data_IF_764827755188
#
_entry.id   IF_764827755188
#
_cell.length_a   1.000
_cell.length_b   1.000
_cell.length_c   1.000
_cell.angle_alpha   90.00
_cell.angle_beta   90.00
_cell.angle_gamma   90.00
#
_symmetry.space_group_name_H-M   'P 1'
#
loop_
_entity.id
_entity.type
_entity.pdbx_description
1 polymer ?
#
# COMPACT_ATOMS: atom_id res chain seq x y z
N UNK A 1 -66.68 37.03 -30.92
CA UNK A 1 -66.34 37.58 -29.62
C UNK A 1 -65.98 35.70 -29.09
N UNK A 2 -64.95 35.41 -28.86
CA UNK A 2 -64.03 35.00 -28.17
C UNK A 2 -64.16 33.87 -26.94
N UNK A 3 -62.93 33.03 -26.67
CA UNK A 3 -61.53 32.34 -27.10
C UNK A 3 -61.57 30.55 -26.97
N UNK A 4 -60.76 30.41 -27.90
CA UNK A 4 -59.80 29.62 -27.66
C UNK A 4 -59.07 29.05 -26.14
N UNK A 5 -59.03 27.95 -25.48
CA UNK A 5 -57.97 27.70 -24.36
C UNK A 5 -57.43 26.44 -24.41
N UNK A 6 -56.69 25.73 -25.01
CA UNK A 6 -56.00 24.54 -25.04
C UNK A 6 -55.05 24.62 -23.96
N UNK A 7 -55.22 23.73 -22.64
CA UNK A 7 -53.92 23.24 -21.91
C UNK A 7 -53.01 21.72 -21.82
N UNK A 8 -52.08 21.87 -22.50
CA UNK A 8 -51.09 20.60 -22.38
C UNK A 8 -50.77 19.90 -21.21
N UNK A 9 -50.38 18.99 -21.42
CA UNK A 9 -49.32 17.76 -19.89
C UNK A 9 -48.96 18.64 -19.66
N UNK A 10 -48.34 18.05 -18.14
CA UNK A 10 -46.86 18.47 -17.98
C UNK A 10 -46.23 17.41 -16.92
N UNK A 11 -46.16 16.47 -17.56
CA UNK A 11 -45.33 15.16 -16.91
C UNK A 11 -44.06 15.51 -16.43
N UNK A 12 -43.74 15.98 -14.79
CA UNK A 12 -42.62 15.87 -14.60
C UNK A 12 -41.75 14.75 -14.55
N UNK A 13 -41.01 14.31 -15.53
CA UNK A 13 -39.53 13.50 -15.15
C UNK A 13 -38.69 13.78 -14.33
N UNK A 14 -38.99 12.86 -13.48
CA UNK A 14 -38.03 13.53 -12.13
C UNK A 14 -36.90 12.03 -12.63
N UNK A 15 -35.59 13.06 -13.33
CA UNK A 15 -34.14 12.48 -13.50
C UNK A 15 -33.69 11.88 -12.06
N UNK A 16 -33.76 10.81 -11.39
CA UNK A 16 -33.05 9.98 -10.62
C UNK A 16 -30.99 10.50 -11.18
N UNK A 17 -30.44 11.51 -10.19
CA UNK A 17 -28.93 11.59 -10.75
C UNK A 17 -28.71 10.19 -9.32
N UNK A 18 -28.44 9.08 -10.45
CA UNK A 18 -27.40 7.80 -9.09
C UNK A 18 -25.83 8.33 -8.93
N UNK A 19 -25.32 8.44 -7.95
CA UNK A 19 -23.85 8.72 -8.48
C UNK A 19 -23.62 7.72 -8.70
N UNK A 20 -22.70 7.63 -9.92
CA UNK A 20 -21.51 6.84 -10.79
C UNK A 20 -20.62 6.23 -9.34
N UNK A 21 -20.97 5.24 -8.75
CA UNK A 21 -20.04 4.80 -8.47
C UNK A 21 -18.61 4.27 -9.25
N UNK A 22 -17.80 5.03 -9.58
CA UNK A 22 -16.91 4.78 -10.40
C UNK A 22 -15.82 3.42 -9.91
N UNK A 23 -15.90 2.45 -10.83
CA UNK A 23 -15.21 0.90 -9.71
C UNK A 23 -13.57 1.45 -10.16
N UNK A 24 -13.69 1.42 -8.35
CA UNK A 24 -12.31 1.29 -7.91
C UNK A 24 -11.40 0.04 -8.58
N UNK A 25 -10.70 1.06 -10.08
CA UNK A 25 -9.78 -0.65 -10.72
C UNK A 25 -9.13 -0.91 -9.47
N UNK A 26 -8.75 -2.62 -9.47
CA UNK A 26 -7.43 -3.11 -8.66
C UNK A 26 -6.24 -2.85 -9.45
N UNK A 27 -6.38 -1.79 -10.04
CA UNK A 27 -4.55 -1.61 -11.17
C UNK A 27 -3.86 -1.38 -10.24
N UNK A 28 -3.54 -0.90 -8.95
CA UNK A 28 -2.66 -0.92 -8.37
C UNK A 28 -1.50 -1.72 -8.00
N UNK A 29 -1.98 -2.80 -7.88
CA UNK A 29 -0.91 -3.97 -7.76
C UNK A 29 0.19 -4.09 -8.79
N UNK A 30 0.61 -3.32 -10.32
CA UNK A 30 1.82 -3.98 -10.60
C UNK A 30 3.01 -2.57 -9.87
N UNK A 31 2.54 -1.56 -9.44
CA UNK A 31 3.23 -0.78 -8.82
C UNK A 31 4.13 -1.40 -7.71
N UNK A 32 3.40 -2.53 -6.98
CA UNK A 32 4.38 -2.61 -5.76
C UNK A 32 4.91 -3.65 -5.96
N UNK A 33 4.82 -4.85 -7.19
CA UNK A 33 5.22 -5.83 -7.46
C UNK A 33 6.56 -5.39 -8.14
N UNK A 34 7.75 -6.38 -7.87
CA UNK A 34 9.01 -6.11 -8.27
C UNK A 34 9.78 -6.26 -6.59
N UNK A 35 11.03 -5.66 -7.46
CA UNK A 35 12.44 -5.50 -6.46
C UNK A 35 12.23 -4.06 -5.88
N UNK A 36 12.52 -3.94 -4.43
CA UNK A 36 12.88 -2.90 -4.05
C UNK A 36 13.99 -2.59 -2.69
N UNK A 37 14.73 -2.01 -3.11
CA UNK A 37 16.37 -1.95 -1.99
C UNK A 37 16.60 -0.46 -1.65
N UNK A 38 17.02 0.02 -0.53
CA UNK A 38 17.70 1.15 0.37
C UNK A 38 17.51 0.53 1.94
N UNK A 39 17.70 1.45 2.84
CA UNK A 39 18.03 1.89 4.19
C UNK A 39 17.12 1.28 4.95
N UNK A 40 17.37 0.75 5.81
CA UNK A 40 16.61 0.22 6.97
C UNK A 40 17.24 0.77 8.49
N UNK A 41 17.39 1.74 8.99
CA UNK A 41 17.98 3.21 9.97
C UNK A 41 17.06 2.37 11.45
N UNK A 42 18.02 1.87 12.49
CA UNK A 42 17.81 1.60 14.14
C UNK A 42 17.53 3.07 14.73
N UNK A 43 16.38 2.74 15.29
CA UNK A 43 16.11 4.33 15.99
C UNK A 43 16.66 3.74 16.84
N UNK A 44 16.83 2.83 17.92
CA UNK A 44 17.45 2.44 19.56
C UNK A 44 18.80 2.31 18.92
N UNK A 45 20.10 3.92 19.79
CA UNK A 45 21.51 3.36 19.23
C UNK A 45 22.04 2.15 20.73
N UNK A 46 21.34 1.80 21.25
CA UNK A 46 21.44 0.83 22.64
C UNK A 46 21.02 -0.30 22.52
N UNK A 47 20.34 -0.62 20.98
CA UNK A 47 19.77 -2.19 21.11
C UNK A 47 20.97 -2.96 19.87
N UNK A 48 20.74 -4.38 19.69
CA UNK A 48 21.53 -4.90 18.50
C UNK A 48 21.09 -4.73 17.40
N UNK A 49 20.22 -3.53 16.97
CA UNK A 49 20.01 -3.49 15.77
C UNK A 49 21.05 -2.61 15.66
N UNK A 50 21.27 -2.77 13.94
CA UNK A 50 22.43 -2.15 13.30
C UNK A 50 21.54 -1.79 11.93
N UNK A 51 22.01 -0.56 11.33
CA UNK A 51 21.25 0.25 10.18
C UNK A 51 22.05 -1.04 9.18
N UNK A 52 20.77 -0.81 8.07
CA UNK A 52 21.76 -1.98 7.07
C UNK A 52 20.72 -1.87 5.68
N UNK A 53 21.49 -2.19 4.57
CA UNK A 53 20.65 -2.26 3.33
C UNK A 53 19.73 -3.15 3.43
N UNK A 54 18.21 -3.35 3.05
CA UNK A 54 17.01 -4.28 2.75
C UNK A 54 16.83 -4.29 1.29
N UNK A 55 16.15 -5.03 0.98
CA UNK A 55 15.88 -5.62 -0.36
C UNK A 55 14.50 -6.55 -0.08
N UNK A 56 13.44 -5.62 -0.67
CA UNK A 56 12.08 -6.67 -0.18
C UNK A 56 11.82 -6.74 -2.05
N UNK A 57 11.76 -8.32 -1.92
CA UNK A 57 10.87 -8.83 -3.52
C UNK A 57 9.59 -9.15 -3.13
N UNK A 58 8.59 -8.67 -3.36
CA UNK A 58 7.19 -8.35 -3.58
C UNK A 58 6.38 -9.01 -4.79
N UNK A 59 6.01 -10.21 -4.60
CA UNK A 59 4.50 -10.95 -5.66
C UNK A 59 3.04 -10.51 -5.18
N UNK A 60 2.38 -11.06 -5.95
CA UNK A 60 0.94 -10.66 -5.45
C UNK A 60 0.55 -12.41 -5.35
N UNK A 61 -0.47 -12.13 -4.55
CA UNK A 61 -1.35 -13.86 -4.01
C UNK A 61 -2.18 -13.61 -4.98
N UNK A 62 -2.15 -14.32 -5.66
CA UNK A 62 -3.24 -14.65 -6.86
C UNK A 62 -4.93 -15.08 -6.94
N UNK A 63 -5.13 -15.63 -5.09
CA UNK A 63 -6.16 -15.88 -4.24
C UNK A 63 -6.76 -14.83 -4.18
N UNK A 64 -6.21 -13.73 -3.66
CA UNK A 64 -6.06 -12.69 -2.52
C UNK A 64 -5.72 -10.91 -3.46
N UNK A 65 -6.66 -11.10 -4.06
CA UNK A 65 -6.95 -9.51 -4.61
C UNK A 65 -6.61 -8.05 -3.62
N UNK A 66 -5.03 -7.25 -3.75
CA UNK A 66 -4.60 -6.78 -3.05
C UNK A 66 -3.67 -7.52 -1.72
N UNK A 67 -3.59 -8.35 -2.02
CA UNK A 67 -3.03 -8.89 -0.75
C UNK A 67 -1.11 -9.68 -1.77
N UNK A 68 -0.14 -9.16 -0.89
CA UNK A 68 1.09 -9.52 -1.11
C UNK A 68 2.79 -10.61 -0.58
N UNK A 69 2.89 -11.37 -1.01
CA UNK A 69 3.94 -11.82 -0.31
C UNK A 69 5.07 -11.20 -0.58
N UNK A 70 5.99 -10.42 0.55
CA UNK A 70 7.08 -10.09 0.79
C UNK A 70 7.88 -10.42 1.05
N UNK A 71 9.26 -10.86 0.64
CA UNK A 71 10.89 -11.38 0.99
C UNK A 71 11.43 -10.48 0.84
N UNK A 72 11.44 -10.41 2.40
CA UNK A 72 12.61 -9.54 3.29
C UNK A 72 14.06 -10.21 3.34
N UNK A 73 15.03 -9.52 2.84
CA UNK A 73 16.73 -9.68 3.04
C UNK A 73 17.57 -8.91 3.41
N UNK A 74 18.46 -8.83 4.01
CA UNK A 74 19.29 -7.61 4.79
C UNK A 74 20.87 -8.05 3.89
N UNK A 75 21.99 -6.90 3.98
CA UNK A 75 22.89 -7.26 3.25
C UNK A 75 23.82 -7.37 4.44
N UNK A 76 24.50 -8.60 4.75
CA UNK A 76 25.37 -8.54 5.77
C UNK A 76 26.86 -8.51 5.08
N UNK A 77 27.97 -7.89 4.99
CA UNK A 77 29.06 -7.87 4.67
C UNK A 77 29.25 -8.41 2.88
N UNK A 78 28.52 -7.18 2.49
CA UNK A 78 27.77 -7.09 0.68
C UNK A 78 27.49 -8.52 0.39
N UNK A 79 26.99 -9.68 1.45
CA UNK A 79 26.19 -10.31 0.73
C UNK A 79 24.76 -10.56 1.85
N UNK A 80 23.77 -11.17 0.54
CA UNK A 80 22.37 -11.02 1.13
C UNK A 80 22.24 -12.00 1.73
N UNK A 81 21.11 -11.84 3.13
CA UNK A 81 20.66 -13.03 4.57
C UNK A 81 19.32 -12.78 4.34
N UNK A 82 18.33 -13.83 4.33
CA UNK A 82 17.20 -13.78 4.19
C UNK A 82 16.65 -13.79 5.21
N UNK A 83 15.72 -12.49 5.44
CA UNK A 83 14.72 -12.22 6.72
C UNK A 83 13.19 -12.87 6.85
N UNK A 84 12.99 -13.57 5.26
CA UNK A 84 11.90 -14.86 5.48
C UNK A 84 10.50 -14.06 4.84
N UNK A 85 9.92 -14.25 4.14
CA UNK A 85 8.73 -14.02 3.58
C UNK A 85 7.52 -13.19 4.59
N UNK A 86 7.03 -11.88 4.27
CA UNK A 86 5.71 -11.63 5.08
C UNK A 86 4.49 -11.58 4.26
N UNK A 87 3.27 -11.56 5.23
CA UNK A 87 2.32 -11.45 4.28
C UNK A 87 1.49 -9.66 4.33
N UNK A 88 1.83 -9.04 3.04
CA UNK A 88 1.25 -7.57 3.01
C UNK A 88 0.05 -7.17 2.72
N UNK A 89 -0.83 -6.87 3.05
CA UNK A 89 -2.28 -6.01 2.70
C UNK A 89 -2.21 -4.38 2.38
N UNK A 90 -2.46 -4.42 1.05
CA UNK A 90 -2.59 -3.11 0.63
C UNK A 90 -3.36 -2.37 0.37
N UNK A 91 -3.61 -1.22 1.11
CA UNK A 91 -5.62 -0.12 0.73
C UNK A 91 -4.67 0.79 0.00
N UNK A 92 -5.33 0.72 -1.23
CA UNK A 92 -5.34 1.40 -2.55
C UNK A 92 -5.82 3.32 -2.04
N UNK A 93 -6.68 3.03 -1.23
CA UNK A 93 -7.38 4.85 -0.91
C UNK A 93 -6.24 5.91 -0.52
N UNK A 94 -5.39 5.08 0.83
CA UNK A 94 -4.01 5.41 1.44
C UNK A 94 -2.74 5.04 0.96
N UNK A 95 -3.01 4.27 -0.19
CA UNK A 95 -1.13 3.89 -0.62
C UNK A 95 -0.56 3.61 0.55
N UNK A 96 -1.04 2.65 1.50
CA UNK A 96 -0.06 2.02 2.13
C UNK A 96 -0.22 0.30 2.39
N UNK A 97 1.04 0.07 2.23
CA UNK A 97 1.27 -1.75 2.36
C UNK A 97 1.49 -2.15 3.66
N UNK A 98 0.82 -2.95 4.43
CA UNK A 98 0.71 -3.40 5.82
C UNK A 98 1.23 -4.89 6.09
N UNK A 99 2.09 -5.39 6.93
CA UNK A 99 1.85 -6.36 7.58
C UNK A 99 2.02 -6.26 9.15
N UNK A 100 0.97 -7.30 9.66
CA UNK A 100 0.84 -7.59 10.95
C UNK A 100 1.38 -8.24 11.63
N UNK A 101 2.57 -8.64 12.20
CA UNK A 101 3.14 -10.07 12.68
C UNK A 101 3.46 -9.82 14.44
N UNK A 102 3.45 -11.14 14.50
CA UNK A 102 3.66 -11.14 16.31
C UNK A 102 4.95 -9.83 17.05
N UNK A 103 5.87 -10.11 16.39
CA UNK A 103 6.90 -9.50 16.42
C UNK A 103 6.50 -7.90 16.02
N UNK A 104 5.81 -7.14 15.63
CA UNK A 104 5.72 -5.70 15.54
C UNK A 104 5.02 -5.57 13.92
N UNK A 105 4.47 -4.23 13.49
CA UNK A 105 3.81 -3.72 12.62
C UNK A 105 4.71 -2.99 10.94
N UNK A 106 4.86 -4.09 10.10
CA UNK A 106 5.57 -3.32 9.03
C UNK A 106 4.36 -2.27 8.33
N UNK A 107 4.67 -0.96 8.46
CA UNK A 107 3.69 -0.34 7.20
C UNK A 107 4.56 0.72 6.38
N UNK A 108 4.15 0.78 5.57
CA UNK A 108 4.48 1.56 3.99
C UNK A 108 3.80 2.32 3.39
N UNK A 109 4.21 3.51 2.93
CA UNK A 109 3.46 4.11 2.07
C UNK A 109 4.28 4.21 0.92
N UNK A 110 3.69 4.28 -0.02
CA UNK A 110 4.06 4.16 -1.89
C UNK A 110 3.28 5.65 -2.08
N UNK A 111 4.44 5.70 -2.83
CA UNK A 111 4.56 6.69 -3.70
C UNK A 111 5.63 6.91 -4.88
N UNK A 112 5.13 6.31 -6.61
CA UNK A 112 5.87 6.09 -7.55
C UNK A 112 6.84 4.89 -7.42
N UNK A 113 8.41 5.31 -7.47
CA UNK A 113 9.50 4.25 -7.39
C UNK A 113 9.85 4.70 -5.80
N UNK A 114 9.04 4.68 -4.68
CA UNK A 114 9.48 5.10 -3.27
C UNK A 114 8.68 5.09 -2.33
N UNK A 115 8.89 3.99 -1.96
CA UNK A 115 8.77 3.36 -0.50
C UNK A 115 8.90 4.12 1.00
N UNK A 116 8.18 4.39 1.73
CA UNK A 116 8.58 5.64 3.40
C UNK A 116 8.19 4.28 4.09
N UNK A 117 8.41 3.85 5.27
CA UNK A 117 7.66 3.36 5.78
C UNK A 117 8.71 2.89 7.46
N UNK A 118 7.88 2.05 8.46
CA UNK A 118 8.30 1.77 9.86
C UNK A 118 8.10 0.35 10.11
N UNK A 119 9.33 -0.31 10.88
CA UNK A 119 8.72 -1.10 11.90
C UNK A 119 8.10 -1.05 12.83
N UNK A 120 7.67 -0.97 13.83
CA UNK A 120 7.15 -0.63 15.23
C UNK A 120 6.60 -1.87 16.08
N UNK A 121 7.24 -1.82 17.10
CA UNK A 121 7.21 -3.06 18.05
C UNK A 121 5.48 -3.09 18.51
N UNK A 122 5.12 -4.18 19.29
CA UNK A 122 3.85 -4.13 19.69
C UNK A 122 3.17 -3.41 20.72
N UNK A 123 4.58 -2.29 21.42
CA UNK A 123 4.34 -1.36 22.47
C UNK A 123 3.99 -0.03 21.37
N UNK A 124 3.84 0.17 20.11
CA UNK A 124 4.13 0.84 18.96
C UNK A 124 5.31 2.03 18.89
N UNK A 125 6.39 0.87 19.75
CA UNK A 125 7.64 2.03 19.74
C UNK A 125 8.23 1.42 18.29
N UNK A 126 8.85 2.60 17.42
CA UNK A 126 9.00 2.71 16.46
C UNK A 126 10.82 2.13 16.32
N UNK A 127 10.56 1.01 16.11
CA UNK A 127 12.24 0.19 15.84
C UNK A 127 13.16 0.89 14.69
N UNK A 128 12.90 0.52 13.39
CA UNK A 128 13.26 1.05 12.39
C UNK A 128 12.52 2.60 11.20
N UNK A 129 12.83 2.96 10.58
CA UNK A 129 12.45 3.81 9.30
C UNK A 129 13.42 3.06 8.57
N UNK A 130 12.60 2.96 7.69
CA UNK A 130 12.82 1.96 6.24
C UNK A 130 12.80 2.96 5.16
N UNK A 131 13.58 3.37 4.27
CA UNK A 131 13.38 3.79 3.49
C UNK A 131 13.75 3.18 1.93
N UNK A 132 13.00 2.86 0.79
CA UNK A 132 13.01 1.97 -0.35
C UNK A 132 12.82 2.16 -1.34
N UNK A 133 13.71 2.18 -2.76
CA UNK A 133 13.74 2.75 -4.05
C UNK A 133 13.08 0.97 -4.82
N UNK A 134 12.27 1.55 -5.53
CA UNK A 134 11.82 0.50 -7.21
C UNK A 134 13.16 0.10 -7.52
N UNK A 135 13.89 -0.67 -7.56
CA UNK A 135 14.82 -1.18 -8.91
C UNK A 135 13.82 -1.63 -10.03
N UNK A 136 14.97 -0.65 -10.99
CA UNK A 136 14.32 -0.98 -12.88
C UNK A 136 14.94 -1.64 -13.25
#
# INVERSE_FOLDING_TARGET
>A
MTRFTTTPLLALLALALTPACKPQNPSAQPEIIGTWRGNSECTFKNSPCRDETNIYRFTAIAARPGWFSGDGSKLVKDKEVSMGPLVFRYDASTHILQSNTPNGVFRFVIHDDKMVGTLSLPDSTIYRRIHLTKVK
#
